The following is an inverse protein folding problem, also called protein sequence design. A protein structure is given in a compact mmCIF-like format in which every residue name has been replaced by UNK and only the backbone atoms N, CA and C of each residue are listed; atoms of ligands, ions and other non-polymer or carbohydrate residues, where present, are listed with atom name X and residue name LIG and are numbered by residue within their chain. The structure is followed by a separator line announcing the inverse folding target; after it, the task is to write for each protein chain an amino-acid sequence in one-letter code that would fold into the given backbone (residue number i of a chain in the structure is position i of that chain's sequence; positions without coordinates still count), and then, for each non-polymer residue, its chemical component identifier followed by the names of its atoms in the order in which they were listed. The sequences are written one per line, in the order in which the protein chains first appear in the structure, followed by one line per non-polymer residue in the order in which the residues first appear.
data_IF_446774229945
#
_entry.id   IF_446774229945
#
_cell.length_a   1.000
_cell.length_b   1.000
_cell.length_c   1.000
_cell.angle_alpha   90.00
_cell.angle_beta   90.00
_cell.angle_gamma   90.00
#
_symmetry.space_group_name_H-M   'P 1'
#
loop_
_entity.id
_entity.type
_entity.pdbx_description
1 polymer ?
#
# COMPACT_ATOMS: atom_id res chain seq x y z
N UNK A 1 -11.23 -7.71 -12.90
CA UNK A 1 -11.08 -6.55 -12.19
C UNK A 1 -12.05 -5.68 -12.24
N UNK A 2 -12.49 -5.39 -13.72
CA UNK A 2 -13.50 -4.17 -13.68
C UNK A 2 -14.08 -4.10 -12.67
N UNK A 3 -14.92 -4.92 -12.25
CA UNK A 3 -15.97 -5.40 -11.31
C UNK A 3 -15.98 -4.73 -10.10
N UNK A 4 -14.96 -5.30 -9.67
CA UNK A 4 -14.63 -4.77 -8.03
C UNK A 4 -14.84 -3.17 -8.00
N UNK A 5 -13.94 -2.31 -9.01
CA UNK A 5 -14.05 -1.00 -8.58
C UNK A 5 -15.29 -0.60 -8.78
N UNK A 6 -16.15 -0.93 -9.58
CA UNK A 6 -17.90 -0.44 -9.33
C UNK A 6 -18.26 -0.52 -7.67
N UNK A 7 -17.80 -1.44 -6.67
CA UNK A 7 -17.63 -0.87 -5.44
C UNK A 7 -17.36 -0.15 -4.91
N UNK A 8 -15.98 -0.07 -5.45
CA UNK A 8 -14.98 1.06 -4.71
C UNK A 8 -15.47 2.17 -5.54
N UNK A 9 -16.51 2.79 -6.29
CA UNK A 9 -16.98 3.82 -6.90
C UNK A 9 -18.28 4.69 -5.91
N UNK A 10 -18.48 3.78 -4.85
CA UNK A 10 -19.43 4.55 -3.83
C UNK A 10 -18.92 5.10 -2.93
N UNK A 11 -17.47 5.18 -2.84
CA UNK A 11 -17.12 6.19 -1.58
C UNK A 11 -16.17 6.86 -2.30
N UNK A 12 -16.69 7.69 -3.41
CA UNK A 12 -15.89 8.94 -4.19
C UNK A 12 -15.23 10.05 -3.29
N UNK A 13 -15.91 10.35 -1.94
CA UNK A 13 -15.14 11.74 -1.42
C UNK A 13 -14.41 11.17 -0.14
N UNK A 14 -14.77 9.59 0.29
CA UNK A 14 -12.83 9.43 1.59
C UNK A 14 -11.92 8.56 0.28
N UNK A 15 -12.04 8.27 -0.75
CA UNK A 15 -10.93 7.49 -1.72
C UNK A 15 -10.69 8.57 -2.52
N UNK A 16 -11.01 9.76 -2.79
CA UNK A 16 -10.15 11.10 -3.50
C UNK A 16 -9.91 11.80 -2.20
N UNK A 17 -10.33 12.16 -1.07
CA UNK A 17 -9.54 12.58 0.33
C UNK A 17 -8.43 12.07 1.20
N UNK A 18 -8.51 10.35 1.27
CA UNK A 18 -7.28 9.62 1.66
C UNK A 18 -6.56 10.25 0.48
N UNK A 19 -6.15 9.91 -0.50
CA UNK A 19 -4.89 10.69 -1.53
C UNK A 19 -4.83 11.93 -1.67
N UNK A 20 -5.50 13.05 -1.22
CA UNK A 20 -5.75 14.10 -1.22
C UNK A 20 -4.54 14.80 0.01
N UNK A 21 -4.82 14.03 1.65
CA UNK A 21 -4.26 13.92 2.76
C UNK A 21 -3.12 13.45 2.38
N UNK A 22 -2.80 12.23 1.85
CA UNK A 22 -1.35 11.79 1.32
C UNK A 22 -0.11 12.56 0.89
N UNK A 23 -0.82 12.90 -0.29
CA UNK A 23 -0.12 13.97 -1.16
C UNK A 23 0.07 15.09 -0.73
N UNK A 24 -0.79 15.93 0.23
CA UNK A 24 -0.40 17.28 1.11
C UNK A 24 0.58 16.45 2.18
N UNK A 25 0.70 15.54 2.91
CA UNK A 25 1.43 15.18 3.41
C UNK A 25 3.29 14.69 3.11
N UNK A 26 3.10 14.16 2.13
CA UNK A 26 4.19 14.02 1.01
C UNK A 26 5.26 14.92 0.60
N UNK A 27 3.76 16.11 0.58
CA UNK A 27 4.76 17.72 0.56
C UNK A 27 5.16 18.58 1.22
N UNK A 28 4.69 18.04 3.01
CA UNK A 28 5.47 18.61 4.08
C UNK A 28 6.50 17.63 4.38
N UNK A 29 6.74 16.61 3.68
CA UNK A 29 7.86 15.68 3.97
C UNK A 29 8.74 16.19 2.98
N UNK A 30 8.50 16.78 1.52
CA UNK A 30 9.38 16.86 0.91
C UNK A 30 9.89 18.79 1.47
N UNK A 31 9.12 19.43 2.02
CA UNK A 31 9.43 20.45 2.13
C UNK A 31 10.92 20.63 3.71
N UNK A 32 10.69 19.48 4.33
CA UNK A 32 12.31 19.16 5.04
C UNK A 32 13.54 19.48 4.68
N UNK A 33 13.85 18.84 3.90
CA UNK A 33 14.75 18.86 3.48
C UNK A 33 15.73 20.13 2.62
N UNK A 34 14.38 21.36 2.20
CA UNK A 34 14.51 22.45 1.46
C UNK A 34 14.66 23.43 3.17
N UNK A 35 14.43 23.26 3.98
CA UNK A 35 14.63 24.05 5.02
C UNK A 35 16.10 23.60 5.58
N UNK A 36 16.40 22.00 6.26
CA UNK A 36 17.41 21.35 6.49
C UNK A 36 18.81 21.68 5.36
N UNK A 37 18.48 22.35 4.04
CA UNK A 37 19.44 22.56 3.40
C UNK A 37 19.66 24.19 3.66
N UNK A 38 18.63 25.27 3.85
CA UNK A 38 18.80 26.64 4.22
C UNK A 38 19.51 26.91 5.58
N UNK A 39 19.19 25.68 6.39
CA UNK A 39 19.53 25.88 7.77
C UNK A 39 21.41 26.10 7.87
N UNK A 40 21.66 24.52 7.08
CA UNK A 40 23.22 24.63 6.52
C UNK A 40 23.87 26.03 6.08
N UNK A 41 23.09 26.47 5.31
CA UNK A 41 23.94 27.62 4.02
C UNK A 41 23.98 28.83 4.31
N UNK A 42 22.88 28.89 5.66
CA UNK A 42 22.25 30.30 6.32
C UNK A 42 23.24 30.57 7.59
N UNK A 43 21.96 29.22 8.44
CA UNK A 43 22.64 29.20 9.71
C UNK A 43 23.99 29.29 10.17
N UNK A 44 24.67 27.63 9.61
CA UNK A 44 25.81 27.25 9.94
C UNK A 44 26.83 28.29 9.23
N UNK A 45 26.62 28.40 8.07
CA UNK A 45 27.96 28.78 7.24
C UNK A 45 28.12 30.72 7.61
N UNK A 46 26.86 31.09 8.27
CA UNK A 46 26.77 32.75 8.57
C UNK A 46 26.95 32.73 10.19
N UNK A 47 27.18 31.27 11.20
CA UNK A 47 27.11 31.55 12.26
C UNK A 47 26.79 32.16 12.73
N UNK A 48 24.98 32.49 12.73
CA UNK A 48 23.56 32.92 13.34
C UNK A 48 23.16 32.08 14.41
N UNK A 49 22.93 31.70 15.83
CA UNK A 49 22.37 31.15 16.29
C UNK A 49 21.35 31.08 16.51
N UNK A 50 20.71 32.65 16.61
CA UNK A 50 19.35 32.59 16.66
C UNK A 50 18.28 32.54 15.44
N UNK A 51 19.11 32.53 14.25
CA UNK A 51 18.32 32.00 12.99
C UNK A 51 18.21 30.16 12.92
N UNK A 52 19.02 29.67 13.41
CA UNK A 52 18.89 28.04 14.13
C UNK A 52 18.08 28.16 14.49
N UNK A 53 17.70 28.55 15.78
CA UNK A 53 16.57 28.48 16.66
C UNK A 53 15.51 28.53 16.23
N UNK A 54 15.48 29.65 15.14
CA UNK A 54 13.95 29.75 14.98
C UNK A 54 13.73 28.55 13.40
N UNK A 55 14.60 28.64 12.59
CA UNK A 55 14.40 27.60 11.76
C UNK A 55 14.18 25.90 12.37
N UNK A 56 14.82 25.98 13.42
CA UNK A 56 14.62 24.27 14.15
C UNK A 56 13.37 24.42 14.91
N UNK A 57 12.93 25.74 15.40
CA UNK A 57 11.21 25.72 15.94
C UNK A 57 10.24 25.27 14.80
N UNK A 58 10.71 26.42 12.95
CA UNK A 58 9.88 25.63 12.48
C UNK A 58 9.70 24.57 11.86
N UNK A 59 10.78 23.66 12.03
CA UNK A 59 10.82 22.24 11.75
C UNK A 59 9.88 21.47 12.28
N UNK A 60 10.28 21.64 13.85
CA UNK A 60 9.49 21.40 14.99
C UNK A 60 7.59 21.29 15.02
N UNK A 61 7.40 22.71 14.12
CA UNK A 61 5.89 22.74 13.61
C UNK A 61 5.64 22.18 12.37
N UNK A 62 6.60 22.06 11.47
CA UNK A 62 6.27 21.68 10.20
C UNK A 62 5.74 19.99 10.74
N UNK A 63 6.58 19.35 11.72
CA UNK A 63 7.10 17.94 11.81
C UNK A 63 5.44 17.67 12.54
N UNK A 64 4.91 18.69 13.61
CA UNK A 64 3.48 18.16 14.21
C UNK A 64 2.64 18.49 13.27
N UNK A 65 2.67 19.64 12.47
CA UNK A 65 1.39 19.69 11.49
C UNK A 65 1.51 17.65 10.61
N UNK A 66 2.82 17.66 10.19
CA UNK A 66 2.81 16.74 9.31
C UNK A 66 2.42 15.39 9.80
N UNK A 67 2.56 15.18 11.09
CA UNK A 67 1.84 13.90 11.80
C UNK A 67 0.43 14.20 12.32
N UNK A 68 -0.44 15.12 12.36
CA UNK A 68 -1.60 15.03 12.67
C UNK A 68 -2.39 15.05 11.42
N UNK A 69 -1.67 15.29 10.13
CA UNK A 69 -2.23 14.96 8.84
C UNK A 69 -1.70 13.75 8.03
N UNK A 70 -0.89 13.44 8.58
CA UNK A 70 -0.67 11.54 8.32
C UNK A 70 -1.39 10.85 9.14
N UNK A 71 -1.80 11.26 10.45
CA UNK A 71 -2.65 10.12 11.32
C UNK A 71 -3.95 10.14 10.68
N UNK A 72 -4.46 11.88 10.23
CA UNK A 72 -5.96 11.60 9.53
C UNK A 72 -5.92 11.37 8.53
N UNK A 73 -4.60 11.18 7.19
CA UNK A 73 -5.06 10.65 6.25
C UNK A 73 -5.21 8.96 6.43
N UNK A 74 -4.41 8.71 7.46
CA UNK A 74 -4.77 7.34 7.74
C UNK A 74 -5.74 6.76 8.44
N UNK A 75 -6.64 7.44 9.19
CA UNK A 75 -7.98 7.21 9.35
C UNK A 75 -8.48 7.15 8.20
N UNK A 76 -8.63 8.39 7.36
CA UNK A 76 -9.89 7.97 6.65
C UNK A 76 -9.50 7.54 5.12
N UNK A 77 -8.10 6.57 5.17
CA UNK A 77 -7.74 5.40 4.01
C UNK A 77 -8.63 4.48 4.97
N UNK A 78 -8.41 4.18 6.32
CA UNK A 78 -8.72 2.84 6.75
C UNK A 78 -10.29 2.69 7.13
N UNK A 79 -10.76 4.00 6.66
CA UNK A 79 -12.40 4.03 6.98
C UNK A 79 -12.75 3.63 5.90
N UNK A 80 -12.12 4.37 4.13
CA UNK A 80 -12.50 4.01 2.94
C UNK A 80 -12.52 2.38 3.06
N UNK A 81 -11.11 1.52 3.56
CA UNK A 81 -10.91 0.29 3.12
C UNK A 81 -12.13 -0.69 3.37
N UNK A 82 -12.53 -0.12 5.17
CA UNK A 82 -13.46 -1.08 5.73
C UNK A 82 -15.03 -0.71 5.68
N UNK A 83 -15.28 0.31 4.65
CA UNK A 83 -16.32 1.20 4.24
C UNK A 83 -16.95 -0.10 2.93
N UNK A 84 -15.40 -0.25 2.21
CA UNK A 84 -15.40 -0.94 1.00
C UNK A 84 -15.65 -2.62 1.20
N UNK A 85 -15.07 -3.09 2.14
CA UNK A 85 -15.39 -4.31 2.67
C UNK A 85 -16.78 -4.87 2.74
N UNK A 86 -17.14 -4.06 3.81
CA UNK A 86 -18.73 -3.86 4.23
C UNK A 86 -19.75 -4.10 3.38
N UNK A 87 -19.48 -3.17 2.48
CA UNK A 87 -20.68 -3.63 1.26
C UNK A 87 -20.03 -4.83 0.14
N UNK A 88 -19.02 -4.91 0.17
CA UNK A 88 -18.63 -6.39 -0.42
C UNK A 88 -19.11 -7.42 0.21
N UNK A 89 -18.61 -7.52 1.61
CA UNK A 89 -19.67 -8.38 2.50
C UNK A 89 -21.23 -9.01 1.86
N UNK A 90 -21.84 -7.59 2.63
CA UNK A 90 -23.04 -7.38 2.03
C UNK A 90 -23.56 -7.74 0.68
N UNK A 91 -22.64 -7.43 0.00
CA UNK A 91 -23.61 -8.16 -1.46
C UNK A 91 -23.14 -9.54 -1.91
N UNK A 92 -21.89 -10.15 -1.42
CA UNK A 92 -21.62 -11.20 -1.18
C UNK A 92 -22.71 -12.05 -0.56
N UNK A 93 -23.32 -11.76 0.45
CA UNK A 93 -24.10 -12.14 1.40
C UNK A 93 -25.69 -12.31 0.63
N UNK A 94 -25.69 -11.71 -0.14
CA UNK A 94 -27.07 -11.21 -0.94
C UNK A 94 -27.12 -12.43 -2.27
N UNK A 95 -25.84 -12.35 -2.53
CA UNK A 95 -25.74 -13.25 -3.66
C UNK A 95 -26.04 -15.00 -3.59
N UNK A 96 -25.15 -15.17 -2.13
CA UNK A 96 -25.29 -16.39 -1.62
C UNK A 96 -26.74 -16.94 -1.21
N UNK A 97 -27.48 -15.62 -0.42
CA UNK A 97 -28.71 -15.97 -0.31
C UNK A 97 -29.82 -16.14 -1.95
N UNK A 98 -29.21 -15.88 -2.75
CA UNK A 98 -29.71 -15.90 -4.36
C UNK A 98 -29.65 -16.98 -4.78
N UNK A 99 -28.80 -18.10 -4.56
CA UNK A 99 -27.92 -18.99 -4.91
C UNK A 99 -29.00 -20.50 -4.65
N UNK A 100 -29.13 -21.29 -6.03
CA UNK A 100 -29.67 -22.52 -5.53
C UNK A 100 -29.01 -23.27 -5.07
N UNK A 101 -30.05 -24.24 -4.14
CA UNK A 101 -28.97 -25.20 -3.03
C UNK A 101 -28.03 -26.36 -3.98
N UNK A 102 -27.97 -26.56 -5.09
CA UNK A 102 -27.21 -27.22 -5.97
C UNK A 102 -26.14 -26.28 -6.09
N UNK A 103 -26.29 -25.18 -6.25
CA UNK A 103 -24.61 -24.34 -6.90
C UNK A 103 -24.26 -24.16 -5.38
N UNK A 104 -24.82 -24.15 -4.58
CA UNK A 104 -23.88 -24.08 -3.03
C UNK A 104 -23.34 -25.62 -2.95
N UNK A 105 -24.10 -26.57 -3.16
CA UNK A 105 -23.42 -27.99 -2.55
C UNK A 105 -21.99 -28.21 -3.25
N UNK A 106 -22.21 -27.65 -4.78
CA UNK A 106 -21.23 -27.78 -5.61
C UNK A 106 -20.14 -27.17 -5.14
N UNK A 107 -19.96 -25.88 -4.58
CA UNK A 107 -19.69 -24.49 -4.17
C UNK A 107 -18.66 -24.97 -2.90
N UNK A 108 -19.39 -25.48 -1.75
CA UNK A 108 -19.10 -26.30 -0.67
C UNK A 108 -19.57 -24.87 0.10
N UNK A 109 -20.02 -24.99 1.32
CA UNK A 109 -20.42 -24.62 2.60
C UNK A 109 -18.90 -23.92 2.74
N UNK A 110 -17.68 -24.71 3.33
CA UNK A 110 -16.46 -24.19 3.52
C UNK A 110 -15.87 -23.29 2.66
N UNK A 111 -15.64 -23.23 1.05
CA UNK A 111 -15.34 -22.16 0.37
C UNK A 111 -16.02 -21.09 0.64
N UNK A 112 -17.72 -20.93 0.61
CA UNK A 112 -18.06 -19.72 0.91
C UNK A 112 -17.90 -19.17 2.20
N UNK A 113 -17.76 -19.67 3.13
CA UNK A 113 -16.67 -18.98 4.44
C UNK A 113 -15.50 -18.05 3.86
N UNK A 114 -14.57 -19.23 3.32
CA UNK A 114 -13.75 -18.82 3.70
C UNK A 114 -13.49 -17.49 2.66
N UNK A 115 -14.36 -17.27 1.38
CA UNK A 115 -14.37 -15.93 0.79
C UNK A 115 -15.23 -14.89 1.17
N UNK A 116 -16.07 -15.06 2.28
CA UNK A 116 -16.76 -13.87 3.13
C UNK A 116 -16.03 -13.63 3.97
N UNK A 117 -14.72 -14.15 4.73
CA UNK A 117 -13.95 -14.23 6.06
C UNK A 117 -12.58 -13.43 4.82
N UNK A 118 -11.58 -14.50 4.60
CA UNK A 118 -10.27 -14.42 4.63
C UNK A 118 -10.31 -13.35 3.11
N UNK A 119 -10.90 -13.84 2.46
CA UNK A 119 -10.53 -13.54 0.78
C UNK A 119 -11.05 -11.65 1.05
N UNK A 120 -11.93 -11.19 1.37
CA UNK A 120 -12.50 -10.03 2.02
C UNK A 120 -11.85 -9.33 2.55
N UNK A 121 -11.21 -10.36 3.60
CA UNK A 121 -9.92 -9.60 4.50
C UNK A 121 -8.74 -8.79 3.63
N UNK A 122 -8.34 -10.16 2.66
CA UNK A 122 -6.55 -9.98 2.00
C UNK A 122 -7.54 -8.60 0.96
N UNK A 123 -8.91 -8.70 0.16
CA UNK A 123 -8.83 -7.75 -0.54
C UNK A 123 -8.68 -5.81 0.15
N UNK A 124 -9.74 -5.84 1.34
CA UNK A 124 -9.49 -5.53 2.35
C UNK A 124 -8.01 -4.61 2.86
N UNK A 125 -7.44 -5.58 2.90
CA UNK A 125 -5.99 -5.03 3.21
C UNK A 125 -4.77 -4.65 2.00
N UNK A 126 -5.22 -5.11 0.92
CA UNK A 126 -4.53 -4.69 -0.44
C UNK A 126 -5.47 -3.37 -0.98
N UNK A 127 -6.90 -2.73 -0.60
CA UNK A 127 -7.55 -1.46 -0.93
C UNK A 127 -6.48 -0.99 -0.02
N UNK A 128 -6.36 -0.95 1.21
CA UNK A 128 -5.48 -0.02 2.43
C UNK A 128 -4.00 0.08 1.56
N UNK A 129 -3.27 -1.38 1.37
CA UNK A 129 -1.91 -0.92 0.80
C UNK A 129 -1.93 -0.09 -0.57
N UNK A 130 -2.73 -0.49 -1.46
CA UNK A 130 -3.38 0.31 -2.37
C UNK A 130 -3.41 2.20 -2.50
N UNK A 131 -3.78 2.53 -1.46
CA UNK A 131 -4.23 3.54 -1.44
C UNK A 131 -2.90 4.69 -0.34
N UNK A 132 -2.44 3.50 1.00
CA UNK A 132 -1.84 4.31 1.73
C UNK A 132 -0.15 4.46 0.40
N UNK A 133 0.53 3.09 -0.08
CA UNK A 133 1.46 2.44 -0.44
C UNK A 133 1.93 2.85 -2.12
N UNK A 134 1.21 2.64 -2.87
CA UNK A 134 1.12 2.56 -4.24
C UNK A 134 0.97 4.37 -4.62
N UNK A 135 -0.05 4.95 -3.70
CA UNK A 135 0.22 6.67 -3.95
C UNK A 135 0.92 7.23 -3.37
N UNK A 136 1.32 7.21 -2.03
CA UNK A 136 2.65 7.78 -1.95
C UNK A 136 4.14 7.09 -1.95
N UNK A 137 4.54 6.26 -2.57
CA UNK A 137 5.68 6.00 -3.07
C UNK A 137 6.17 6.59 -4.55
N UNK A 138 5.18 6.71 -5.43
CA UNK A 138 5.64 7.66 -6.84
C UNK A 138 5.58 9.06 -6.51
N UNK A 139 5.43 9.22 -6.04
CA UNK A 139 5.31 11.25 -5.63
C UNK A 139 6.04 11.18 -4.79
N UNK A 140 7.02 10.50 -3.49
CA UNK A 140 7.89 11.02 -2.78
C UNK A 140 8.66 10.59 -3.75
N UNK A 141 9.14 9.51 -4.79
CA UNK A 141 10.03 9.54 -5.83
C UNK A 141 10.38 10.17 -6.36
N UNK A 142 8.82 11.66 -7.02
CA UNK A 142 9.47 12.24 -8.28
C UNK A 142 9.31 13.71 -7.11
N UNK A 143 8.99 14.12 -6.22
CA UNK A 143 8.85 14.91 -5.02
C UNK A 143 10.76 14.94 -5.05
N UNK A 144 10.63 13.88 -4.46
CA UNK A 144 12.85 13.54 -4.13
C UNK A 144 13.78 14.03 -5.11
N UNK A 145 12.98 13.61 -6.31
CA UNK A 145 13.93 14.12 -7.56
C UNK A 145 13.85 15.23 -7.56
N UNK A 146 13.08 15.78 -7.63
CA UNK A 146 12.99 17.81 -8.25
C UNK A 146 13.67 18.10 -7.18
N UNK A 147 13.19 18.15 -5.65
CA UNK A 147 14.42 18.60 -4.95
C UNK A 147 15.39 18.23 -4.57
N UNK A 148 16.03 17.45 -5.27
CA UNK A 148 17.57 16.82 -5.05
C UNK A 148 18.31 18.17 -6.13
N UNK A 149 17.48 18.25 -7.40
CA UNK A 149 18.03 18.96 -8.69
C UNK A 149 18.00 20.48 -8.00
N UNK A 150 16.94 20.91 -7.05
CA UNK A 150 17.13 22.30 -6.97
C UNK A 150 17.78 22.58 -5.60
N UNK A 151 18.57 21.23 -4.73
CA UNK A 151 19.51 21.76 -4.05
C UNK A 151 20.70 21.68 -4.26
N UNK A 152 21.15 20.65 -5.45
CA UNK A 152 22.40 20.16 -6.27
C UNK A 152 22.72 19.93 -7.57
N UNK A 153 22.19 20.27 -8.40
CA UNK A 153 22.24 19.82 -9.86
C UNK A 153 23.15 18.82 -10.40
N UNK A 154 24.43 18.75 -9.31
CA UNK A 154 25.37 17.71 -10.00
C UNK A 154 25.41 16.62 -9.10
N UNK A 155 25.04 16.72 -8.17
CA UNK A 155 24.47 15.64 -6.99
C UNK A 155 23.51 14.90 -7.06
N UNK A 156 21.94 16.06 -8.07
CA UNK A 156 21.19 15.20 -8.69
C UNK A 156 21.14 13.92 -9.59
N UNK A 157 22.54 14.50 -10.64
CA UNK A 157 22.83 13.57 -12.01
C UNK A 157 23.22 12.20 -11.45
N UNK A 158 23.63 11.91 -9.63
CA UNK A 158 24.16 10.60 -9.67
C UNK A 158 22.90 9.86 -9.01
N UNK A 159 21.47 10.33 -8.84
CA UNK A 159 20.10 9.89 -8.42
C UNK A 159 19.42 9.22 -9.83
N UNK A 160 19.87 10.74 -10.51
CA UNK A 160 18.93 10.51 -12.04
C UNK A 160 19.73 8.91 -12.28
N UNK A 161 20.60 8.12 -12.23
CA UNK A 161 21.29 7.09 -12.94
C UNK A 161 21.34 6.07 -11.83
N UNK A 162 21.33 6.07 -10.63
CA UNK A 162 20.96 5.08 -9.61
C UNK A 162 19.65 4.92 -9.63
N UNK A 163 18.46 5.55 -9.87
CA UNK A 163 16.94 5.17 -9.50
C UNK A 163 16.53 4.28 -10.36
N UNK A 164 17.09 4.30 -11.60
CA UNK A 164 16.56 3.15 -12.98
C UNK A 164 17.67 2.61 -13.05
N UNK A 165 19.23 1.94 -12.39
CA UNK A 165 19.53 0.97 -12.06
C UNK A 165 19.07 0.30 -10.54
N UNK A 166 18.53 0.39 -9.75
CA UNK A 166 17.85 -0.05 -9.34
C UNK A 166 16.55 -0.32 -9.41
N UNK A 167 15.67 0.25 -9.92
CA UNK A 167 14.01 -0.03 -10.46
C UNK A 167 14.99 -1.67 -11.40
N UNK A 168 15.34 -1.55 -12.53
CA UNK A 168 15.61 -2.27 -13.34
C UNK A 168 16.85 -3.60 -12.31
N UNK A 169 17.26 -3.58 -11.55
CA UNK A 169 17.92 -4.28 -10.50
C UNK A 169 16.32 -5.36 -9.83
N UNK A 170 15.39 -4.88 -9.07
CA UNK A 170 14.39 -4.81 -8.52
C UNK A 170 13.48 -5.43 -9.77
N UNK A 171 13.28 -4.82 -10.96
CA UNK A 171 12.51 -5.32 -11.96
C UNK A 171 13.32 -7.08 -12.45
N UNK A 172 14.32 -7.32 -12.18
CA UNK A 172 15.11 -8.64 -12.89
C UNK A 172 14.79 -9.24 -11.63
N UNK A 173 14.87 -9.05 -10.46
CA UNK A 173 15.01 -9.69 -9.18
C UNK A 173 13.26 -10.26 -9.38
N UNK A 174 12.35 -9.53 -9.47
CA UNK A 174 10.80 -9.88 -9.35
C UNK A 174 10.54 -10.84 -10.73
N UNK A 175 10.94 -10.90 -11.91
CA UNK A 175 10.70 -11.77 -13.30
C UNK A 175 11.12 -13.26 -12.65
N UNK A 176 12.10 -12.86 -12.11
CA UNK A 176 12.98 -14.33 -11.23
C UNK A 176 12.11 -15.04 -10.00
N UNK A 177 11.60 -14.01 -9.28
CA UNK A 177 11.31 -14.78 -7.78
C UNK A 177 9.36 -14.91 -8.09
N UNK A 178 8.80 -14.32 -8.90
CA UNK A 178 7.15 -14.73 -9.25
C UNK A 178 7.39 -16.57 -10.24
N UNK A 179 7.82 -16.65 -10.30
CA UNK A 179 7.74 -17.84 -11.65
C UNK A 179 8.12 -18.79 -10.15
N UNK A 180 9.56 -18.52 -9.38
CA UNK A 180 9.94 -19.43 -8.07
C UNK A 180 8.09 -19.60 -7.41
N UNK A 181 7.31 -18.84 -6.64
CA UNK A 181 6.45 -18.49 -5.87
C UNK A 181 5.63 -19.53 -6.60
N UNK A 182 5.80 -19.40 -7.65
CA UNK A 182 4.01 -20.65 -8.54
C UNK A 182 4.89 -21.75 -8.42
N UNK A 183 5.82 -21.83 -8.51
CA UNK A 183 6.07 -23.24 -8.31
C UNK A 183 6.14 -23.93 -6.76
N UNK A 184 6.56 -23.13 -6.22
CA UNK A 184 6.35 -22.94 -4.76
C UNK A 184 4.36 -23.92 -4.38
N UNK A 185 4.27 -22.64 -4.90
CA UNK A 185 2.48 -23.16 -4.35
C UNK A 185 2.16 -24.63 -5.20
N UNK A 186 2.80 -24.68 -6.06
CA UNK A 186 2.19 -25.84 -7.03
C UNK A 186 2.98 -27.15 -6.15
N UNK A 187 3.49 -27.19 -5.92
CA UNK A 187 4.41 -27.95 -4.56
C UNK A 187 3.67 -28.69 -3.43
N UNK A 188 3.28 -27.11 -2.78
CA UNK A 188 2.37 -27.16 -1.40
C UNK A 188 1.09 -27.99 -1.88
N UNK A 189 0.71 -27.65 -2.93
CA UNK A 189 -0.79 -28.14 -3.33
C UNK A 189 -0.82 -29.91 -3.46
N UNK A 190 0.24 -30.31 -4.35
CA UNK A 190 0.61 -31.61 -4.81
C UNK A 190 0.82 -32.25 -2.95
N UNK A 191 1.58 -31.78 -2.27
CA UNK A 191 1.57 -32.21 -0.51
C UNK A 191 0.62 -32.53 -0.11
N UNK A 192 -0.19 -31.22 0.01
CA UNK A 192 -1.94 -31.36 0.71
C UNK A 192 -2.57 -32.23 0.23
N UNK A 193 -2.89 -32.17 -1.50
CA UNK A 193 -3.76 -33.48 -2.06
C UNK A 193 -3.03 -34.92 -1.86
N UNK A 194 -1.81 -35.08 -1.85
CA UNK A 194 -1.07 -36.35 -1.28
C UNK A 194 -1.81 -36.65 0.01
N UNK A 195 -1.90 -35.62 1.18
CA UNK A 195 -1.85 -36.18 2.24
C UNK A 195 -3.45 -36.47 2.41
N UNK A 196 -4.46 -35.54 2.07
CA UNK A 196 -6.04 -35.74 1.72
C UNK A 196 -5.98 -37.30 1.17
N UNK A 197 -5.94 -37.71 -0.12
CA UNK A 197 -5.38 -38.83 -0.66
C UNK A 197 -4.86 -40.12 0.48
N UNK A 198 -4.04 -39.72 0.96
CA UNK A 198 -3.64 -40.74 1.77
C UNK A 198 -4.03 -40.81 3.82
N UNK A 199 -5.09 -39.61 3.89
CA UNK A 199 -6.25 -39.66 4.75
C UNK A 199 -7.33 -40.35 4.49
N UNK A 200 -7.58 -39.97 3.87
CA UNK A 200 -9.08 -40.61 3.35
C UNK A 200 -8.52 -42.11 2.66
N UNK A 201 -7.51 -42.61 1.81
CA UNK A 201 -7.80 -43.66 1.57
C UNK A 201 -7.22 -45.01 3.19
N UNK A 202 -6.84 -44.42 4.03
CA UNK A 202 -6.67 -45.14 5.56
C UNK A 202 -7.94 -45.89 5.67
N UNK A 203 -8.90 -45.22 5.53
CA UNK A 203 -10.54 -45.62 5.87
C UNK A 203 -11.00 -46.77 4.69
N UNK A 204 -10.23 -46.92 3.36
CA UNK A 204 -10.50 -48.14 2.56
C UNK A 204 -9.56 -49.25 2.89
N UNK A 205 -8.32 -49.44 3.32
CA UNK A 205 -7.61 -50.57 4.02
C UNK A 205 -8.47 -50.77 5.14
N UNK A 206 -9.32 -50.72 5.79
CA UNK A 206 -9.90 -51.50 7.05
C UNK A 206 -10.94 -51.95 6.63
#
# INVERSE_FOLDING_TARGET
MKTLWKYASYYKKESLLAPLFKLLEASFELFVPLVMAQLMDVGIAQNRPSYILTMCGLLMILAIIGLVVSITAQYFAAKSATGFAKKLRYALLEKITTLDFSTIDQLGTDSLITKMTSDIQQVQTGWNLFLRLLLRSPFVVLGAMIMAFIVNVQAAWVFVVTIPVLAIIIYAILLKTIPLFTKVQEGMDRITQKTMENLTGVRVLR
#
